data_IF_642793753078
#
_entry.id   IF_642793753078
#
_cell.length_a   1.000
_cell.length_b   1.000
_cell.length_c   1.000
_cell.angle_alpha   90.00
_cell.angle_beta   90.00
_cell.angle_gamma   90.00
#
_symmetry.space_group_name_H-M   'P 1'
#
loop_
_entity.id
_entity.type
_entity.pdbx_description
1 polymer ?
#
# COMPACT_ATOMS: atom_id res chain seq x y z
N UNK A 1 12.32 -1.51 10.61
CA UNK A 1 11.27 -1.39 9.57
C UNK A 1 10.66 -0.47 9.20
N UNK A 2 10.77 -0.14 8.04
CA UNK A 2 10.18 1.30 7.69
C UNK A 2 9.43 1.37 6.09
N UNK A 3 9.26 2.09 5.05
CA UNK A 3 7.87 1.71 4.57
C UNK A 3 8.95 1.27 3.39
N UNK A 4 9.82 1.44 2.91
CA UNK A 4 10.83 0.58 2.05
C UNK A 4 11.19 -0.76 1.82
N UNK A 5 11.19 -1.15 3.81
CA UNK A 5 11.31 -2.19 3.73
C UNK A 5 9.97 -3.45 3.27
N UNK A 6 9.46 -2.54 4.35
CA UNK A 6 7.52 -3.27 3.33
C UNK A 6 7.20 -3.20 1.74
N UNK A 7 7.72 -2.51 1.17
CA UNK A 7 7.60 -2.11 0.05
C UNK A 7 8.27 -3.40 -0.66
N UNK A 8 9.82 -3.73 -0.44
CA UNK A 8 10.65 -4.34 -0.94
C UNK A 8 9.70 -5.99 -0.53
N UNK A 9 9.75 -5.77 0.64
CA UNK A 9 8.93 -7.35 1.07
C UNK A 9 7.78 -7.78 0.23
N UNK A 10 6.82 -6.65 0.32
CA UNK A 10 5.42 -6.88 -0.64
C UNK A 10 5.63 -7.88 -2.34
N UNK A 11 6.62 -7.00 -2.68
CA UNK A 11 7.01 -7.35 -4.12
C UNK A 11 7.09 -8.93 -4.35
N UNK A 12 7.83 -9.07 -3.19
CA UNK A 12 8.42 -10.80 -3.58
C UNK A 12 7.20 -11.94 -3.06
N UNK A 13 6.29 -11.11 -2.25
CA UNK A 13 4.95 -12.31 -1.75
C UNK A 13 4.12 -12.69 -2.73
N UNK A 14 3.59 -14.10 -3.05
CA UNK A 14 2.72 -14.08 -4.21
C UNK A 14 1.59 -12.97 -4.23
N UNK A 15 0.67 -13.70 -5.65
CA UNK A 15 -0.90 -12.63 -5.57
C UNK A 15 -1.84 -13.20 -4.88
N UNK A 16 -2.34 -12.79 -4.07
CA UNK A 16 -3.86 -13.30 -2.96
C UNK A 16 -4.12 -12.65 -1.91
N UNK A 17 -5.10 -12.65 -0.81
CA UNK A 17 -4.94 -12.48 0.36
C UNK A 17 -4.19 -12.34 1.06
N UNK A 18 -3.36 -13.43 1.76
CA UNK A 18 -2.60 -13.75 2.83
C UNK A 18 -1.65 -12.30 2.54
N UNK A 19 -0.92 -12.22 1.07
CA UNK A 19 0.17 -11.06 1.16
C UNK A 19 -0.61 -10.09 1.37
N UNK A 20 -1.58 -9.56 1.38
CA UNK A 20 -2.68 -8.01 1.70
C UNK A 20 -2.75 -8.55 3.51
N UNK A 21 -2.95 -9.68 3.85
CA UNK A 21 -2.90 -9.73 5.22
C UNK A 21 -1.49 -9.38 5.91
N UNK A 22 -0.30 -9.91 5.13
CA UNK A 22 0.64 -9.53 5.93
C UNK A 22 0.78 -8.14 5.69
N UNK A 23 1.03 -7.62 4.72
CA UNK A 23 1.15 -6.28 4.50
C UNK A 23 0.10 -5.44 5.40
N UNK A 24 -1.10 -5.68 5.82
CA UNK A 24 -2.29 -4.96 6.78
C UNK A 24 -0.69 -5.01 8.03
N UNK A 25 -0.68 -6.28 8.62
CA UNK A 25 -0.10 -6.54 10.06
C UNK A 25 1.20 -5.24 9.54
N UNK A 26 2.13 -5.64 8.43
CA UNK A 26 3.39 -4.91 8.84
C UNK A 26 3.03 -3.55 8.96
N UNK A 27 2.52 -2.87 7.75
CA UNK A 27 1.82 -1.48 8.45
C UNK A 27 1.62 -1.09 9.64
N UNK A 28 0.57 -1.67 10.35
CA UNK A 28 0.31 -1.86 11.73
C UNK A 28 1.36 -1.68 12.82
N UNK A 29 2.31 -2.40 12.68
CA UNK A 29 2.95 -2.69 13.44
C UNK A 29 4.18 -1.28 13.45
N UNK A 30 4.02 -1.04 12.20
CA UNK A 30 5.59 0.11 12.03
C UNK A 30 4.99 1.21 11.92
N UNK A 31 4.08 1.54 11.66
CA UNK A 31 2.73 3.20 11.86
C UNK A 31 3.12 4.01 12.86
N UNK A 32 2.83 3.33 14.24
CA UNK A 32 3.10 3.89 15.14
C UNK A 32 4.68 4.42 15.57
N UNK A 33 5.52 3.93 14.96
CA UNK A 33 7.12 3.96 15.08
C UNK A 33 7.60 4.79 14.27
N UNK A 34 7.02 5.48 13.18
CA UNK A 34 7.17 5.98 11.75
C UNK A 34 8.31 7.13 12.51
N UNK A 35 9.35 7.49 12.12
CA UNK A 35 10.28 8.66 12.57
C UNK A 35 10.15 9.93 11.99
N UNK A 36 9.49 9.64 10.58
CA UNK A 36 9.12 10.49 9.79
C UNK A 36 7.37 10.74 9.85
N UNK A 37 6.87 12.19 9.90
CA UNK A 37 5.53 11.92 10.10
C UNK A 37 4.53 12.36 8.80
N UNK A 38 5.27 12.23 7.58
CA UNK A 38 4.43 11.73 6.42
C UNK A 38 4.78 10.28 5.97
N UNK A 39 5.66 9.68 6.53
CA UNK A 39 5.41 8.15 6.35
C UNK A 39 4.51 7.85 7.26
N UNK A 40 4.50 7.74 8.50
CA UNK A 40 3.53 7.92 8.82
C UNK A 40 2.01 8.02 8.19
N UNK A 41 2.03 8.90 7.16
CA UNK A 41 0.30 8.91 6.40
C UNK A 41 0.50 7.73 5.12
N UNK A 42 1.79 7.54 4.43
CA UNK A 42 1.90 6.54 3.94
C UNK A 42 1.63 5.26 4.14
N UNK A 43 1.99 5.00 5.05
CA UNK A 43 1.92 3.81 6.03
C UNK A 43 0.19 3.39 6.28
N UNK A 44 -0.46 4.83 6.90
CA UNK A 44 -1.92 4.47 7.00
C UNK A 44 -2.43 4.02 5.73
N UNK A 45 -2.41 4.71 4.88
CA UNK A 45 -2.87 4.43 3.07
C UNK A 45 -2.77 3.44 2.52
N UNK A 46 -1.93 3.22 3.33
CA UNK A 46 -1.32 1.44 2.61
C UNK A 46 -1.94 0.32 2.89
N UNK A 47 -1.64 0.26 4.53
CA UNK A 47 -2.82 0.19 5.91
C UNK A 47 -4.33 -0.45 5.29
N UNK A 48 -4.67 0.79 4.78
CA UNK A 48 -6.48 1.27 4.84
C UNK A 48 -6.62 0.36 3.22
N UNK A 49 -5.89 0.58 2.07
CA UNK A 49 -6.03 -0.82 1.12
C UNK A 49 -5.87 -2.31 0.79
N UNK A 50 -4.70 -2.37 2.31
CA UNK A 50 -4.46 -3.73 2.36
C UNK A 50 -5.85 -4.04 3.58
N UNK A 51 -6.16 -3.51 4.21
CA UNK A 51 -7.22 -3.75 5.44
C UNK A 51 -8.44 -3.86 4.49
N UNK A 52 -9.10 -3.00 3.69
CA UNK A 52 -10.27 -3.51 2.77
C UNK A 52 -10.25 -4.40 1.74
N UNK A 53 -8.88 -4.82 1.57
CA UNK A 53 -8.75 -5.70 0.56
C UNK A 53 -8.79 -7.64 1.00
N UNK A 54 -8.17 -7.36 2.35
CA UNK A 54 -8.58 -8.61 3.18
C UNK A 54 -10.24 -8.40 3.34
N UNK A 55 -11.10 -7.66 4.13
CA UNK A 55 -12.59 -7.33 4.34
C UNK A 55 -13.15 -7.66 2.90
N UNK A 56 -13.04 -7.31 1.59
CA UNK A 56 -14.02 -7.90 0.97
C UNK A 56 -13.81 -9.02 0.54
N UNK A 57 -12.50 -9.82 0.25
CA UNK A 57 -11.47 -11.26 -0.43
C UNK A 57 -11.41 -11.95 0.65
N UNK A 58 -11.29 -11.62 1.55
CA UNK A 58 -10.85 -13.43 2.36
C UNK A 58 -11.54 -14.55 2.49
N UNK A 59 -13.37 -14.41 2.18
CA UNK A 59 -13.83 -15.40 1.96
C UNK A 59 -14.04 -15.24 0.61
N UNK A 60 -13.77 -15.35 -0.18
CA UNK A 60 -13.71 -15.33 -1.77
C UNK A 60 -12.92 -16.11 -2.43
N UNK A 61 -13.12 -16.80 -3.26
CA UNK A 61 -12.42 -17.37 -4.32
C UNK A 61 -11.87 -16.31 -5.53
N UNK A 62 -10.88 -15.72 -5.06
CA UNK A 62 -10.37 -14.70 -6.32
C UNK A 62 -9.64 -14.74 -7.24
N UNK A 63 -9.95 -14.57 -8.62
CA UNK A 63 -9.46 -15.24 -10.35
C UNK A 63 -8.06 -14.49 -10.01
N UNK A 64 -7.12 -15.17 -10.55
CA UNK A 64 -5.67 -14.73 -10.73
C UNK A 64 -5.33 -13.67 -11.58
N UNK A 65 -6.44 -13.57 -12.84
CA UNK A 65 -6.24 -11.91 -13.61
C UNK A 65 -6.87 -11.15 -12.78
N UNK A 66 -7.72 -11.00 -11.75
CA UNK A 66 -8.12 -10.25 -10.58
C UNK A 66 -6.74 -9.76 -9.86
N UNK A 67 -6.12 -10.88 -9.29
CA UNK A 67 -5.45 -10.76 -7.94
C UNK A 67 -4.02 -10.00 -8.75
N UNK A 68 -3.63 -10.39 -9.85
CA UNK A 68 -2.62 -9.64 -10.62
C UNK A 68 -3.11 -7.98 -10.69
N UNK A 69 -4.37 -7.73 -11.30
CA UNK A 69 -4.74 -6.50 -11.71
C UNK A 69 -4.69 -5.55 -10.02
N UNK A 70 -5.06 -6.16 -8.63
CA UNK A 70 -5.21 -5.45 -7.79
C UNK A 70 -3.82 -5.35 -7.20
N UNK A 71 -2.26 -6.41 -7.29
CA UNK A 71 -1.40 -6.35 -6.95
C UNK A 71 -0.66 -5.32 -7.67
N UNK A 72 -0.87 -5.21 -9.05
CA UNK A 72 0.33 -4.07 -10.13
C UNK A 72 -0.51 -2.82 -9.40
N UNK A 73 -1.92 -2.51 -8.96
CA UNK A 73 -2.47 -1.48 -8.64
C UNK A 73 -1.42 -0.87 -7.37
N UNK A 74 -1.27 -2.00 -6.37
CA UNK A 74 -1.25 -1.20 -5.13
C UNK A 74 0.73 -0.64 -5.07
N UNK A 75 1.14 -1.76 -5.69
CA UNK A 75 2.56 -1.93 -6.24
C UNK A 75 2.62 -0.42 -6.78
N UNK A 76 2.02 -0.02 -8.18
CA UNK A 76 2.28 1.50 -8.63
C UNK A 76 1.91 2.13 -7.20
N UNK A 77 1.13 2.25 -6.49
CA UNK A 77 1.19 3.28 -4.96
C UNK A 77 2.22 3.38 -4.43
N UNK A 78 2.55 2.20 -3.53
CA UNK A 78 3.90 2.01 -2.81
C UNK A 78 5.01 2.71 -3.05
N UNK A 79 5.38 2.39 -4.91
CA UNK A 79 6.11 2.96 -5.55
C UNK A 79 6.33 4.50 -5.52
N UNK A 80 5.31 4.84 -6.19
CA UNK A 80 5.41 6.08 -5.87
C UNK A 80 5.73 7.17 -4.34
N UNK A 81 5.21 6.27 -3.42
CA UNK A 81 5.02 6.80 -2.39
C UNK A 81 6.37 6.75 -1.69
N UNK A 82 7.09 5.63 -2.27
CA UNK A 82 8.62 4.88 -1.62
C UNK A 82 9.78 6.11 -2.39
N UNK A 83 9.37 6.13 -3.26
CA UNK A 83 10.18 7.14 -4.01
C UNK A 83 10.00 8.49 -3.80
N UNK A 84 8.88 8.99 -3.46
CA UNK A 84 8.82 10.63 -2.62
C UNK A 84 9.36 10.26 -1.23
N UNK A 85 9.13 9.22 -0.60
CA UNK A 85 9.40 9.41 0.74
C UNK A 85 11.30 9.21 0.98
N UNK A 86 11.64 8.76 0.11
CA UNK A 86 13.30 8.52 -0.23
C UNK A 86 14.45 9.99 -0.49
N UNK A 87 13.33 10.96 -0.64
CA UNK A 87 13.84 12.28 -1.26
C UNK A 87 13.47 13.40 0.44
N UNK A 88 13.33 12.83 1.08
CA UNK A 88 12.67 14.24 2.47
C UNK A 88 12.01 14.70 2.02
N UNK A 89 11.40 15.01 0.63
CA UNK A 89 11.24 16.46 1.02
C UNK A 89 9.63 16.73 0.80
N UNK A 90 9.18 17.37 1.78
CA UNK A 90 7.74 17.27 2.32
C UNK A 90 6.43 17.54 1.07
N UNK A 91 6.75 18.62 0.22
CA UNK A 91 6.52 18.51 -1.08
C UNK A 91 5.79 17.45 -2.14
N UNK A 92 7.13 17.16 -2.13
CA UNK A 92 7.28 15.88 -3.30
C UNK A 92 6.43 14.65 -2.24
N UNK A 93 6.52 14.11 -1.17
CA UNK A 93 5.49 12.78 -0.50
C UNK A 93 4.10 13.69 -0.29
N UNK A 94 3.66 14.83 -0.24
CA UNK A 94 2.69 15.34 -0.22
C UNK A 94 1.70 15.05 -1.73
N UNK A 95 2.32 15.44 -2.90
CA UNK A 95 2.52 15.51 -3.48
C UNK A 95 2.08 13.88 -4.23
N UNK A 96 2.65 12.89 -3.77
CA UNK A 96 2.83 11.42 -4.16
C UNK A 96 1.41 10.95 -3.49
N UNK A 97 1.01 11.41 -2.39
CA UNK A 97 -0.24 10.99 -1.14
C UNK A 97 -1.43 11.88 -2.08
N UNK A 98 -1.22 12.96 -2.34
CA UNK A 98 -2.45 13.34 -3.46
C UNK A 98 -2.55 12.53 -4.43
N UNK A 99 -1.54 12.27 -5.10
CA UNK A 99 -1.99 11.49 -6.48
C UNK A 99 -2.42 10.02 -6.14
N UNK A 100 -1.91 9.57 -5.04
CA UNK A 100 -2.40 7.93 -5.00
C UNK A 100 -3.94 8.05 -4.23
N UNK A 101 -4.21 9.05 -3.63
CA UNK A 101 -5.57 9.48 -3.26
C UNK A 101 -6.62 9.40 -4.54
N UNK A 102 -5.98 10.71 -5.25
CA UNK A 102 -7.07 10.88 -6.51
C UNK A 102 -7.06 9.67 -7.96
N UNK A 103 -5.95 8.89 -7.65
CA UNK A 103 -6.00 7.81 -8.72
C UNK A 103 -6.59 6.57 -8.17
N UNK A 104 -6.81 6.67 -6.67
CA UNK A 104 -7.65 5.48 -6.16
C UNK A 104 -9.12 5.84 -6.85
N UNK A 105 -9.38 7.17 -6.40
CA UNK A 105 -11.06 7.71 -6.65
C UNK A 105 -11.26 7.54 -7.98
N UNK A 106 -10.37 7.98 -8.96
CA UNK A 106 -10.84 7.79 -10.50
C UNK A 106 -10.49 6.14 -11.08
N UNK A 107 -10.31 5.12 -10.08
CA UNK A 107 -9.99 3.91 -10.10
C UNK A 107 -11.22 2.99 -10.48
N UNK A 108 -11.33 1.60 -10.40
CA UNK A 108 -12.45 1.28 -10.34
C UNK A 108 -12.52 0.56 -9.15
N UNK A 109 -11.97 1.22 -7.74
CA UNK A 109 -12.18 1.45 -6.23
C UNK A 109 -12.27 -0.26 -6.01
N UNK A 110 -11.19 -1.14 -6.01
CA UNK A 110 -10.99 -2.53 -5.69
C UNK A 110 -10.56 -2.57 -4.73
N UNK A 111 -10.33 -1.76 -3.42
CA UNK A 111 -9.60 -2.05 -2.27
C UNK A 111 -11.05 -0.77 -1.15
#
# INVERSE_FOLDING_TARGET
>A
MNFQSIFETFQTLPNGTDAYQQLKHQCEQVIVAADHPLEHNALFLIYGFAKNYVLLYEDQAVTPVFADKVKAQILTYMRELNEALSTKDTSRILTALNNVSKQYIGSSRIF
#
